data_IF_158904137990
#
_entry.id   IF_158904137990
#
_cell.length_a   1.000
_cell.length_b   1.000
_cell.length_c   1.000
_cell.angle_alpha   90.00
_cell.angle_beta   90.00
_cell.angle_gamma   90.00
#
_symmetry.space_group_name_H-M   'P 1'
#
loop_
_entity.id
_entity.type
_entity.pdbx_description
1 polymer ?
#
# COMPACT_ATOMS: atom_id res chain seq x y z
N UNK A 1 -15.90 -2.34 14.44
CA UNK A 1 -15.26 -3.07 13.85
C UNK A 1 -13.90 -2.32 12.69
N UNK A 2 -12.53 -2.03 13.51
CA UNK A 2 -11.75 -1.42 12.66
C UNK A 2 -11.49 -2.45 11.68
N UNK A 3 -11.82 -2.76 10.50
CA UNK A 3 -11.10 -3.48 9.24
C UNK A 3 -11.41 -5.20 9.72
N UNK A 4 -10.25 -5.66 9.07
CA UNK A 4 -10.28 -7.42 9.45
C UNK A 4 -9.66 -7.50 10.39
N UNK A 5 -9.83 -7.01 11.46
CA UNK A 5 -8.96 -6.81 13.03
C UNK A 5 -10.53 -7.68 13.87
N UNK A 6 -9.81 -8.37 14.88
CA UNK A 6 -10.52 -8.99 16.08
C UNK A 6 -9.74 -7.95 17.63
N UNK A 7 -10.65 -7.49 17.68
CA UNK A 7 -10.47 -6.88 19.48
C UNK A 7 -8.78 -5.85 19.37
N UNK A 8 -7.60 -6.79 18.72
CA UNK A 8 -6.71 -5.71 19.34
C UNK A 8 -5.28 -6.48 18.38
N UNK A 9 -4.57 -5.12 17.42
CA UNK A 9 -4.08 -5.51 16.12
C UNK A 9 -2.75 -6.06 17.13
N UNK A 10 -1.81 -7.01 16.06
CA UNK A 10 -0.80 -7.85 16.81
C UNK A 10 0.60 -6.90 17.25
N UNK A 11 0.72 -5.96 15.97
CA UNK A 11 1.65 -4.77 16.63
C UNK A 11 0.56 -3.57 17.78
N UNK A 12 1.52 -3.05 18.66
CA UNK A 12 1.31 -2.34 19.49
C UNK A 12 1.35 -0.90 19.19
N UNK A 13 0.42 0.13 19.63
CA UNK A 13 0.52 1.25 18.98
C UNK A 13 1.69 1.67 18.69
N UNK A 14 2.13 2.45 18.06
CA UNK A 14 3.53 3.22 17.48
C UNK A 14 4.53 2.46 17.47
N UNK A 15 3.95 1.07 17.02
CA UNK A 15 4.93 0.00 16.50
C UNK A 15 4.77 -0.05 14.91
N UNK A 16 6.29 -0.87 14.35
CA UNK A 16 6.84 -1.21 12.81
C UNK A 16 6.44 -2.23 12.34
N UNK A 17 6.04 -1.97 10.82
CA UNK A 17 5.22 -2.77 10.48
C UNK A 17 6.61 -3.31 9.26
N UNK A 18 6.73 -4.73 9.34
CA UNK A 18 7.35 -5.00 8.21
C UNK A 18 6.99 -5.66 7.21
N UNK A 19 6.62 -5.56 5.84
CA UNK A 19 6.32 -6.03 5.08
C UNK A 19 7.18 -6.53 3.93
N UNK A 20 6.91 -7.80 3.10
CA UNK A 20 7.82 -7.99 2.26
C UNK A 20 7.60 -8.39 0.55
N UNK A 21 7.84 -7.80 0.14
CA UNK A 21 7.41 -7.54 -1.11
C UNK A 21 8.45 -7.11 -2.01
N UNK A 22 9.00 -6.95 -3.40
CA UNK A 22 9.81 -6.52 -4.31
C UNK A 22 9.52 -5.13 -4.94
N UNK A 23 8.27 -4.78 -4.96
CA UNK A 23 7.57 -3.76 -5.25
C UNK A 23 8.34 -3.01 -6.50
N UNK A 24 8.05 -3.52 -7.32
CA UNK A 24 8.72 -2.75 -8.76
C UNK A 24 7.55 -1.88 -9.27
N UNK A 25 7.77 -0.74 -9.90
CA UNK A 25 7.19 0.26 -10.54
C UNK A 25 6.47 -0.02 -11.68
N UNK A 26 5.84 -1.63 -11.57
CA UNK A 26 4.87 -1.96 -12.83
C UNK A 26 3.27 -1.87 -12.22
N UNK A 27 2.56 -1.47 -13.43
CA UNK A 27 0.97 -1.21 -13.29
C UNK A 27 0.84 -2.43 -14.57
N UNK A 28 -0.55 -3.00 -14.47
CA UNK A 28 -1.37 -3.02 -15.83
C UNK A 28 -2.09 -2.12 -16.16
N UNK A 29 -1.46 -1.69 -17.39
CA UNK A 29 -2.32 -0.57 -18.08
C UNK A 29 -3.58 -0.62 -18.35
N UNK A 30 -3.84 -1.51 -19.17
CA UNK A 30 -5.53 -2.02 -19.13
C UNK A 30 -6.73 -1.96 -17.58
N UNK A 31 -6.00 -2.90 -16.87
CA UNK A 31 -6.80 -3.13 -15.63
C UNK A 31 -6.86 -1.66 -14.46
N UNK A 32 -5.38 -1.36 -14.63
CA UNK A 32 -5.57 -0.24 -13.49
C UNK A 32 -5.30 1.11 -14.09
N UNK A 33 -5.58 1.50 -14.71
CA UNK A 33 -5.48 2.98 -15.49
C UNK A 33 -5.50 4.20 -14.51
N UNK A 34 -6.58 4.13 -13.55
CA UNK A 34 -6.47 4.92 -12.49
C UNK A 34 -5.53 4.73 -11.45
N UNK A 35 -4.32 3.89 -11.46
CA UNK A 35 -4.18 3.38 -10.30
C UNK A 35 -2.65 4.42 -11.18
N UNK A 36 -2.24 4.08 -12.06
CA UNK A 36 -1.13 4.74 -13.27
C UNK A 36 -1.42 6.25 -12.80
N UNK A 37 -2.15 6.86 -12.86
CA UNK A 37 -2.60 8.29 -12.44
C UNK A 37 -2.40 9.00 -11.65
N UNK A 38 -2.91 8.01 -10.33
CA UNK A 38 -2.80 8.23 -8.69
C UNK A 38 -1.03 8.32 -8.66
N UNK A 39 -0.47 7.12 -8.80
CA UNK A 39 1.03 7.15 -8.28
C UNK A 39 1.77 8.16 -9.16
N UNK A 40 1.38 8.66 -10.38
CA UNK A 40 2.03 9.42 -10.96
C UNK A 40 2.31 10.72 -10.90
N UNK A 41 0.97 11.33 -10.66
CA UNK A 41 0.44 12.50 -10.65
C UNK A 41 -0.29 12.79 -9.59
N UNK A 42 -1.13 12.31 -8.16
CA UNK A 42 -1.38 12.63 -7.38
C UNK A 42 -0.40 12.13 -6.27
N UNK A 43 0.32 10.70 -5.79
CA UNK A 43 1.06 10.60 -4.83
C UNK A 43 2.66 11.86 -4.79
N UNK A 44 3.10 12.20 -6.14
CA UNK A 44 4.17 12.96 -5.78
C UNK A 44 3.65 14.35 -5.02
N UNK A 45 2.27 14.93 -4.76
CA UNK A 45 1.96 16.20 -4.20
C UNK A 45 1.51 16.10 -2.99
N UNK A 46 0.90 14.67 -2.92
CA UNK A 46 0.05 14.52 -1.53
C UNK A 46 0.41 13.60 -0.82
N UNK A 47 0.48 12.95 0.07
CA UNK A 47 -0.30 11.53 0.51
C UNK A 47 -1.28 11.23 1.50
N UNK A 48 -1.43 12.63 1.93
CA UNK A 48 -2.76 12.39 2.84
C UNK A 48 -3.94 12.15 1.74
N UNK A 49 -4.34 10.77 2.45
CA UNK A 49 -5.22 9.56 2.08
C UNK A 49 -6.65 10.94 2.26
N UNK A 50 -7.09 11.59 3.16
CA UNK A 50 -8.41 12.12 3.08
C UNK A 50 -8.55 13.60 2.32
N UNK A 51 -7.15 14.21 1.98
CA UNK A 51 -6.45 15.06 0.54
C UNK A 51 -6.98 14.62 -0.16
N UNK A 52 -6.63 13.25 -0.82
CA UNK A 52 -6.30 12.62 -1.86
C UNK A 52 -8.13 12.32 -2.09
N UNK A 53 -9.14 11.94 -1.32
CA UNK A 53 -10.07 11.41 -1.52
C UNK A 53 -11.10 12.47 -1.53
N UNK A 54 -11.01 14.03 -1.09
CA UNK A 54 -11.86 14.95 -0.99
C UNK A 54 -11.59 16.03 -2.36
N UNK A 55 -9.95 15.97 -2.60
CA UNK A 55 -9.79 16.55 -4.10
C UNK A 55 -10.19 16.12 -5.55
N UNK A 56 -10.00 14.50 -5.75
CA UNK A 56 -9.93 13.43 -6.65
C UNK A 56 -10.98 12.87 -6.68
N UNK A 57 -11.69 11.78 -5.83
CA UNK A 57 -12.92 11.19 -6.16
C UNK A 57 -13.53 11.03 -6.72
N UNK A 58 -14.39 12.81 -6.52
CA UNK A 58 -15.50 12.57 -7.42
C UNK A 58 -15.14 12.59 -9.22
N UNK A 59 -13.93 13.36 -9.75
CA UNK A 59 -13.54 13.47 -10.68
C UNK A 59 -13.29 12.21 -11.43
N UNK A 60 -12.21 11.09 -10.42
CA UNK A 60 -11.72 9.64 -10.79
C UNK A 60 -13.01 9.09 -11.17
N UNK A 61 -14.22 9.23 -9.82
CA UNK A 61 -15.64 8.74 -10.59
C UNK A 61 -16.10 8.68 -11.75
N UNK A 62 -16.15 9.88 -12.27
CA UNK A 62 -17.25 10.50 -13.01
C UNK A 62 -16.64 10.72 -14.76
N UNK A 63 -14.70 10.45 -14.67
CA UNK A 63 -14.15 10.61 -15.68
C UNK A 63 -14.57 9.70 -17.08
N UNK A 64 -15.03 10.48 -18.32
CA UNK A 64 -15.16 9.27 -18.88
C UNK A 64 -14.21 8.27 -19.48
N UNK A 65 -13.13 7.87 -19.34
CA UNK A 65 -12.06 7.29 -19.74
C UNK A 65 -12.36 5.86 -18.94
N UNK A 66 -12.35 6.73 -17.34
CA UNK A 66 -12.01 5.54 -16.50
C UNK A 66 -13.17 4.58 -16.67
N UNK A 67 -14.55 5.50 -16.62
CA UNK A 67 -15.86 4.67 -16.58
C UNK A 67 -15.95 4.22 -17.75
N UNK A 68 -15.36 4.51 -18.94
CA UNK A 68 -15.17 2.99 -20.09
C UNK A 68 -14.59 2.17 -19.62
N UNK A 69 -13.10 2.10 -19.22
CA UNK A 69 -12.35 1.25 -18.80
C UNK A 69 -12.74 0.46 -17.84
N UNK A 70 -13.90 0.64 -16.97
CA UNK A 70 -14.49 -0.06 -16.32
C UNK A 70 -14.98 -0.54 -16.77
N UNK A 71 -16.30 -0.24 -17.52
CA UNK A 71 -17.27 -0.77 -18.06
C UNK A 71 -17.33 -2.07 -19.06
N UNK A 72 -16.11 -1.62 -20.24
CA UNK A 72 -16.15 -2.36 -21.19
C UNK A 72 -14.40 -2.73 -21.12
N UNK A 73 -13.95 -2.35 -20.69
CA UNK A 73 -11.86 -2.38 -20.15
C UNK A 73 -11.94 -3.66 -19.71
N UNK A 74 -12.66 -4.15 -18.42
CA UNK A 74 -12.30 -5.12 -17.44
C UNK A 74 -11.08 -4.15 -16.63
N UNK A 75 -11.48 -2.86 -16.18
CA UNK A 75 -10.64 -2.21 -15.62
C UNK A 75 -11.24 -2.12 -14.11
N UNK A 76 -10.41 -1.75 -13.29
CA UNK A 76 -10.45 -1.46 -11.89
C UNK A 76 -12.11 0.10 -11.93
N UNK A 77 -12.42 0.23 -11.50
CA UNK A 77 -13.69 1.17 -11.01
C UNK A 77 -12.39 2.80 -10.79
N UNK A 78 -12.79 3.91 -11.07
CA UNK A 78 -11.76 5.16 -11.00
C UNK A 78 -11.42 5.63 -10.01
N UNK A 79 -12.43 5.63 -9.01
CA UNK A 79 -11.67 5.82 -7.63
C UNK A 79 -11.53 4.39 -6.34
N UNK A 80 -11.40 3.04 -7.07
CA UNK A 80 -10.80 2.17 -6.37
C UNK A 80 -9.74 2.07 -5.88
N UNK A 81 -8.49 3.06 -6.83
CA UNK A 81 -7.15 3.00 -5.98
C UNK A 81 -7.24 4.09 -5.02
N UNK A 82 -7.87 5.26 -4.79
CA UNK A 82 -8.89 6.28 -4.00
C UNK A 82 -8.81 5.62 -2.41
N UNK A 83 -9.77 4.34 -2.66
CA UNK A 83 -10.32 3.58 -1.64
C UNK A 83 -9.46 3.20 -1.17
N UNK A 84 -8.16 2.06 -1.93
CA UNK A 84 -7.65 1.03 -1.44
C UNK A 84 -6.76 1.61 -0.32
N UNK A 85 -5.98 2.82 -0.95
CA UNK A 85 -5.08 3.87 -0.08
C UNK A 85 -5.23 4.41 0.97
N UNK A 86 -7.27 5.32 1.11
CA UNK A 86 -7.57 5.41 1.91
C UNK A 86 -7.49 4.22 3.13
N UNK A 87 -8.00 3.16 2.69
CA UNK A 87 -8.01 2.21 4.30
C UNK A 87 -6.59 2.17 4.60
N UNK A 88 -5.85 1.87 4.06
CA UNK A 88 -4.27 2.36 4.42
C UNK A 88 -4.23 3.16 5.71
N UNK A 89 -4.27 3.75 5.48
CA UNK A 89 -4.45 5.42 6.68
C UNK A 89 -4.76 5.23 8.47
N UNK A 90 -5.17 4.18 8.60
CA UNK A 90 -5.83 3.59 9.90
C UNK A 90 -4.33 2.77 10.30
N UNK A 91 -4.28 2.10 9.08
CA UNK A 91 -2.88 1.34 9.91
C UNK A 91 -1.63 1.95 10.17
N UNK A 92 -1.39 2.77 8.83
CA UNK A 92 -0.21 4.08 9.30
C UNK A 92 -0.28 5.35 10.67
N UNK A 93 -1.57 5.42 10.68
CA UNK A 93 -1.63 6.49 11.89
C UNK A 93 -1.45 5.64 13.35
N UNK A 94 -1.74 3.95 13.08
CA UNK A 94 -1.78 3.32 14.35
C UNK A 94 0.12 3.10 14.16
N UNK A 95 0.87 2.78 13.56
CA UNK A 95 2.08 2.73 13.57
C UNK A 95 3.25 4.30 13.45
N UNK A 96 4.34 3.48 13.83
CA UNK A 96 5.30 4.64 13.72
C UNK A 96 5.63 4.27 12.46
N UNK A 97 5.96 3.48 11.56
CA UNK A 97 6.94 3.27 10.50
C UNK A 97 6.10 2.14 9.90
N UNK A 98 6.35 1.81 7.91
CA UNK A 98 6.13 0.88 7.77
C UNK A 98 7.24 0.31 6.87
N UNK A 99 8.12 -0.33 6.94
CA UNK A 99 8.86 -1.07 6.19
C UNK A 99 8.88 -2.09 4.99
N UNK A 100 9.31 -1.89 3.84
CA UNK A 100 9.19 -2.53 2.45
C UNK A 100 10.65 -3.30 2.71
N UNK A 101 10.57 -4.69 3.68
CA UNK A 101 11.69 -5.41 2.70
C UNK A 101 11.97 -5.98 1.19
N UNK A 102 13.12 -6.27 0.48
CA UNK A 102 13.37 -7.01 -0.40
C UNK A 102 13.14 -5.84 -1.59
N UNK A 103 12.50 -4.47 -0.99
CA UNK A 103 12.14 -3.73 -2.32
C UNK A 103 13.31 -3.63 -3.66
N UNK A 104 12.72 -3.73 -4.85
CA UNK A 104 13.79 -3.62 -6.05
C UNK A 104 13.76 -2.08 -6.90
N UNK A 105 12.82 -1.43 -6.36
CA UNK A 105 12.63 -0.25 -6.57
C UNK A 105 12.06 0.69 -5.29
N UNK A 106 12.94 1.32 -4.76
CA UNK A 106 13.24 1.83 -3.32
C UNK A 106 12.42 3.45 -3.87
N UNK A 107 11.99 4.08 -4.99
CA UNK A 107 11.36 5.17 -5.46
C UNK A 107 9.81 4.79 -5.68
N UNK A 108 9.74 3.77 -5.86
CA UNK A 108 8.24 3.22 -6.25
C UNK A 108 7.52 2.87 -4.43
N UNK A 109 8.15 2.55 -3.49
CA UNK A 109 8.07 2.08 -2.38
C UNK A 109 7.83 3.46 -1.55
N UNK A 110 8.97 4.45 -1.92
CA UNK A 110 8.95 5.93 -1.21
C UNK A 110 7.58 6.73 -1.45
N UNK A 111 7.61 6.59 -2.86
CA UNK A 111 6.03 6.90 -3.42
C UNK A 111 4.72 6.86 -2.70
N UNK A 112 4.30 5.63 -2.42
CA UNK A 112 3.20 4.49 -1.93
C UNK A 112 2.85 5.23 0.16
N UNK A 113 4.18 5.71 0.40
CA UNK A 113 4.51 6.06 1.92
C UNK A 113 5.24 4.92 2.56
N UNK A 114 6.15 3.80 2.12
CA UNK A 114 6.77 2.81 2.43
C UNK A 114 8.36 3.59 2.73
N UNK A 115 8.68 2.60 3.80
CA UNK A 115 10.33 2.96 3.82
C UNK A 115 11.30 1.91 3.45
N UNK A 116 11.72 1.48 2.43
CA UNK A 116 12.82 0.29 1.24
C UNK A 116 13.95 -0.04 2.31
N UNK A 117 14.06 -1.24 1.96
CA UNK A 117 14.98 -1.89 2.64
C UNK A 117 15.53 -3.28 1.80
N UNK A 118 16.77 -3.18 1.50
CA UNK A 118 16.98 -4.18 0.31
C UNK A 118 16.71 -5.94 1.19
N UNK A 119 16.71 -5.98 2.18
CA UNK A 119 16.35 -7.08 3.28
C UNK A 119 15.51 -7.19 4.08
N UNK A 120 14.98 -8.66 4.61
CA UNK A 120 14.58 -8.35 5.95
C UNK A 120 15.45 -7.94 6.91
N UNK A 121 16.87 -8.90 6.75
CA UNK A 121 17.39 -8.28 7.81
C UNK A 121 17.95 -7.22 8.30
N UNK A 122 18.25 -6.24 6.71
CA UNK A 122 18.28 -5.03 7.21
C UNK A 122 16.97 -3.96 7.48
N UNK A 123 15.76 -4.49 7.13
CA UNK A 123 14.37 -3.89 7.94
C UNK A 123 14.79 -4.37 9.76
N UNK A 124 14.54 -5.48 9.55
CA UNK A 124 15.01 -6.08 11.24
C UNK A 124 15.90 -5.05 12.30
N UNK A 125 17.20 -5.27 11.51
CA UNK A 125 18.62 -4.44 12.05
C UNK A 125 17.79 -3.10 12.53
N UNK A 126 17.22 -2.21 11.14
CA UNK A 126 16.84 -0.90 11.79
C UNK A 126 15.86 -0.96 12.83
N UNK A 127 14.46 -1.80 12.45
CA UNK A 127 13.33 -2.18 13.41
C UNK A 127 14.17 -1.96 15.02
N UNK A 128 15.32 -2.57 15.59
CA UNK A 128 15.95 -2.76 16.89
C UNK A 128 16.76 -1.64 16.68
N UNK A 129 17.20 -0.79 16.07
CA UNK A 129 17.98 0.36 16.21
C UNK A 129 16.82 1.26 16.77
N UNK A 130 15.86 1.45 16.48
CA UNK A 130 14.66 2.22 16.32
C UNK A 130 13.87 2.32 17.85
N UNK A 131 13.76 0.79 17.95
CA UNK A 131 12.22 0.17 18.59
C UNK A 131 13.61 -0.28 19.95
N UNK A 132 14.90 -0.33 19.99
CA UNK A 132 15.53 -0.93 21.12
C UNK A 132 15.65 -2.64 20.54
N UNK A 133 17.06 -2.64 21.24
CA UNK A 133 17.76 -4.27 20.51
C UNK A 133 16.90 -5.80 21.47
N UNK A 134 15.71 -5.44 22.39
CA UNK A 134 14.89 -6.19 23.63
C UNK A 134 13.59 -5.92 22.87
N UNK A 135 13.33 -5.54 21.59
CA UNK A 135 12.23 -5.50 21.11
C UNK A 135 11.30 -6.53 21.14
N UNK A 136 10.43 -7.14 21.04
CA UNK A 136 9.41 -8.43 20.32
C UNK A 136 8.94 -8.27 19.06
N UNK A 137 9.63 -9.32 18.25
CA UNK A 137 9.45 -9.32 16.73
C UNK A 137 8.13 -10.54 17.00
N UNK A 138 6.99 -10.27 16.03
CA UNK A 138 6.07 -11.24 15.61
C UNK A 138 5.76 -11.65 14.18
N UNK A 139 6.38 -12.35 13.74
CA UNK A 139 6.15 -13.55 12.49
C UNK A 139 4.47 -13.80 12.63
N UNK A 140 3.38 -13.35 11.99
CA UNK A 140 2.64 -13.50 11.24
C UNK A 140 2.08 -14.63 10.17
N UNK A 141 2.20 -15.41 10.76
CA UNK A 141 2.10 -16.30 9.21
C UNK A 141 0.64 -16.30 8.79
N UNK A 142 0.75 -15.67 7.69
CA UNK A 142 -0.61 -15.57 7.33
C UNK A 142 -0.83 -16.47 5.80
N UNK A 143 -1.46 -17.31 5.55
CA UNK A 143 -1.72 -18.42 4.51
C UNK A 143 -1.78 -17.22 3.60
N UNK A 144 -0.72 -17.66 2.32
CA UNK A 144 -1.16 -16.44 1.29
C UNK A 144 -2.88 -16.49 1.03
N UNK A 145 -3.76 -15.47 0.85
CA UNK A 145 -4.71 -15.38 0.48
C UNK A 145 -4.85 -15.23 -1.53
N UNK A 146 -4.59 -16.76 -1.52
CA UNK A 146 -4.49 -17.04 -2.97
C UNK A 146 -4.27 -16.16 -4.30
N UNK A 147 -2.64 -16.17 -4.55
CA UNK A 147 -1.78 -16.23 -5.73
C UNK A 147 -1.99 -16.94 -6.92
N UNK A 148 -3.07 -17.30 -7.44
CA UNK A 148 -2.92 -18.28 -8.08
C UNK A 148 -2.21 -17.71 -9.55
N UNK A 149 -1.42 -18.65 -10.10
CA UNK A 149 -0.72 -18.62 -11.59
C UNK A 149 -1.63 -19.05 -12.65
N UNK A 150 -2.22 -18.00 -13.29
CA UNK A 150 -3.52 -18.31 -13.99
C UNK A 150 -2.69 -18.26 -15.37
N UNK A 151 -2.24 -19.68 -16.26
CA UNK A 151 -1.51 -19.51 -17.77
C UNK A 151 -2.99 -20.22 -18.98
N UNK A 152 -2.92 -19.27 -19.47
CA UNK A 152 -3.95 -19.05 -20.42
C UNK A 152 -4.60 -20.51 -20.64
#
# INVERSE_FOLDING_TARGET
TYGLFQNVPLVKPGGILIVCHPCPNQFHAVHSPSYIEMFEKVLPHTKDAVEIWDLYAEEYAHRPEFVHKYRYGYGFHGSHPLIIYGQGIYGLNYLSKVFLAGATDFEAARRVGLEPFASVEEAIAEAENLMGKDCSITYLDMPQSFICNVEP
#
